data_IF_206900494019
#
_entry.id   IF_206900494019
#
_cell.length_a   1.000
_cell.length_b   1.000
_cell.length_c   1.000
_cell.angle_alpha   90.00
_cell.angle_beta   90.00
_cell.angle_gamma   90.00
#
_symmetry.space_group_name_H-M   'P 1'
#
loop_
_entity.id
_entity.type
_entity.pdbx_description
1 polymer ?
#
# COMPACT_ATOMS: atom_id res chain seq x y z
N UNK A 1 33.40 37.98 42.06
CA UNK A 1 33.43 36.62 41.81
C UNK A 1 32.77 35.79 42.14
N UNK A 2 32.05 35.35 40.71
CA UNK A 2 30.70 34.42 40.86
C UNK A 2 31.91 33.33 39.93
N UNK A 3 31.96 32.45 40.21
CA UNK A 3 32.47 31.22 40.47
C UNK A 3 31.26 30.59 39.43
N UNK A 4 31.83 30.04 37.78
CA UNK A 4 31.21 29.73 36.72
C UNK A 4 31.62 28.01 36.56
N UNK A 5 30.86 27.35 36.55
CA UNK A 5 30.57 25.89 36.94
C UNK A 5 31.05 25.35 35.07
N UNK A 6 31.99 24.52 35.13
CA UNK A 6 32.65 23.75 33.95
C UNK A 6 31.96 22.52 33.10
N UNK A 7 30.65 23.00 32.67
CA UNK A 7 29.51 21.45 32.30
C UNK A 7 29.51 21.37 31.26
N UNK A 8 29.73 22.79 30.24
CA UNK A 8 28.49 22.52 28.79
C UNK A 8 29.68 22.39 27.85
N UNK A 9 31.06 22.01 28.02
CA UNK A 9 31.43 21.62 26.47
C UNK A 9 31.36 20.23 26.67
N UNK A 10 30.62 19.62 25.66
CA UNK A 10 30.24 18.00 25.39
C UNK A 10 29.79 17.37 24.76
N UNK A 11 28.78 18.10 24.43
CA UNK A 11 27.64 17.99 23.64
C UNK A 11 26.84 18.25 22.32
N UNK A 12 27.47 18.95 21.23
CA UNK A 12 27.06 19.69 20.38
C UNK A 12 28.89 20.09 19.48
N UNK A 13 29.18 18.55 18.61
CA UNK A 13 29.86 18.66 17.26
C UNK A 13 29.48 17.49 16.52
N UNK A 14 28.74 17.15 16.59
CA UNK A 14 28.43 15.71 15.30
C UNK A 14 27.16 15.59 15.62
N UNK A 15 26.67 16.81 14.64
CA UNK A 15 25.71 17.28 14.02
C UNK A 15 26.19 16.11 12.67
N UNK A 16 26.09 14.88 12.67
CA UNK A 16 26.19 14.28 11.18
C UNK A 16 24.80 15.25 10.37
N UNK A 17 25.31 15.58 9.36
CA UNK A 17 24.43 16.11 8.34
C UNK A 17 23.03 15.27 7.91
N UNK A 18 22.49 15.12 8.60
CA UNK A 18 21.14 14.21 8.48
C UNK A 18 20.21 15.48 7.70
N UNK A 19 20.31 15.14 6.01
CA UNK A 19 19.54 15.42 4.94
C UNK A 19 18.14 15.56 5.55
N UNK A 20 17.98 16.20 5.77
CA UNK A 20 16.67 16.63 5.72
C UNK A 20 15.73 15.79 4.98
N UNK A 21 15.14 15.09 5.03
CA UNK A 21 13.81 14.71 4.10
C UNK A 21 12.91 15.39 3.32
N UNK A 22 14.02 16.05 2.33
CA UNK A 22 13.24 16.81 1.39
C UNK A 22 12.66 15.14 0.83
N UNK A 23 11.16 15.15 0.64
CA UNK A 23 10.69 14.11 0.26
C UNK A 23 11.44 13.71 -1.48
N UNK A 24 11.84 12.72 -1.41
CA UNK A 24 12.81 12.18 -2.68
C UNK A 24 12.32 11.80 -3.60
N UNK A 25 11.39 11.12 -3.12
CA UNK A 25 10.03 10.53 -4.11
C UNK A 25 9.69 12.03 -4.91
N UNK A 26 9.70 11.81 -6.05
CA UNK A 26 8.82 13.03 -6.63
C UNK A 26 7.56 12.90 -6.67
N UNK A 27 6.70 13.53 -6.99
CA UNK A 27 5.20 13.93 -6.81
C UNK A 27 4.63 12.63 -8.05
N UNK A 28 5.35 12.99 -8.75
CA UNK A 28 5.36 12.06 -10.25
C UNK A 28 5.36 10.30 -9.67
N UNK A 29 6.19 9.73 -8.91
CA UNK A 29 6.48 8.61 -8.39
C UNK A 29 5.41 8.16 -7.92
N UNK A 30 5.25 8.83 -6.27
CA UNK A 30 4.37 8.96 -5.48
C UNK A 30 2.81 8.53 -6.36
N UNK A 31 2.29 9.30 -7.44
CA UNK A 31 1.37 9.36 -8.13
C UNK A 31 0.93 8.18 -8.89
N UNK A 32 2.26 7.33 -9.74
CA UNK A 32 2.85 6.57 -10.49
C UNK A 32 2.60 5.18 -9.06
N UNK A 33 2.90 5.35 -8.63
CA UNK A 33 3.24 3.92 -7.01
C UNK A 33 1.73 3.86 -6.25
N UNK A 34 0.73 4.71 -6.39
CA UNK A 34 -0.36 4.74 -6.05
C UNK A 34 -1.50 4.18 -7.14
N UNK A 35 -1.28 4.42 -8.78
CA UNK A 35 -1.77 4.16 -9.68
C UNK A 35 -1.72 2.67 -9.96
N UNK A 36 -0.61 2.31 -9.33
CA UNK A 36 -0.16 0.78 -9.67
C UNK A 36 -1.56 -0.02 -8.66
N UNK A 37 -0.65 0.56 -7.14
CA UNK A 37 -1.41 -0.47 -5.86
C UNK A 37 -2.75 0.02 -5.95
N UNK A 38 -3.56 0.77 -6.98
CA UNK A 38 -5.24 0.99 -7.12
C UNK A 38 -5.23 0.27 -8.45
N UNK A 39 -4.66 0.06 -8.83
CA UNK A 39 -4.93 -0.88 -10.37
C UNK A 39 -4.98 -2.20 -10.19
N UNK A 40 -4.00 -2.90 -9.24
CA UNK A 40 -3.71 -4.00 -8.69
C UNK A 40 -5.54 -4.11 -7.75
N UNK A 41 -5.40 -3.77 -6.82
CA UNK A 41 -6.82 -3.76 -6.01
C UNK A 41 -7.63 -3.64 -6.83
N UNK A 42 -7.72 -3.05 -7.83
CA UNK A 42 -8.91 -2.63 -8.61
C UNK A 42 -9.40 -3.97 -9.34
N UNK A 43 -8.22 -4.38 -10.04
CA UNK A 43 -8.56 -6.04 -10.65
C UNK A 43 -9.20 -7.42 -9.55
N UNK A 44 -8.29 -6.87 -8.73
CA UNK A 44 -8.41 -8.05 -7.36
C UNK A 44 -10.15 -8.10 -6.93
N UNK A 45 -10.54 -6.75 -6.64
CA UNK A 45 -12.17 -6.50 -6.37
C UNK A 45 -12.76 -6.90 -7.57
N UNK A 46 -12.56 -6.31 -8.86
CA UNK A 46 -13.58 -6.99 -10.08
C UNK A 46 -13.36 -8.20 -9.74
N UNK A 47 -12.37 -8.88 -9.76
CA UNK A 47 -12.20 -10.20 -9.61
C UNK A 47 -13.05 -11.13 -8.53
N UNK A 48 -13.07 -10.82 -7.42
CA UNK A 48 -13.91 -11.25 -6.13
C UNK A 48 -15.41 -10.89 -6.56
N UNK A 49 -15.40 -9.76 -6.92
CA UNK A 49 -17.28 -9.46 -7.11
C UNK A 49 -17.71 -10.37 -8.32
N UNK A 50 -16.98 -10.38 -9.47
CA UNK A 50 -17.75 -11.10 -10.83
C UNK A 50 -17.68 -12.73 -10.43
N UNK A 51 -16.26 -12.97 -9.85
CA UNK A 51 -15.98 -13.96 -10.16
C UNK A 51 -16.57 -15.22 -8.95
N UNK A 52 -16.72 -14.55 -8.04
CA UNK A 52 -17.58 -15.47 -6.63
C UNK A 52 -19.36 -15.45 -7.34
N UNK A 53 -19.66 -14.01 -8.09
CA UNK A 53 -21.11 -14.31 -8.78
C UNK A 53 -21.43 -15.75 -9.72
N UNK A 54 -20.35 -15.54 -10.35
CA UNK A 54 -19.97 -16.43 -11.77
C UNK A 54 -19.77 -17.74 -11.54
N UNK A 55 -18.95 -18.39 -10.32
CA UNK A 55 -18.94 -19.52 -9.42
C UNK A 55 -20.28 -19.83 -8.90
N UNK A 56 -20.87 -19.34 -8.14
CA UNK A 56 -21.90 -19.11 -7.55
C UNK A 56 -23.20 -19.90 -8.63
N UNK A 57 -23.48 -19.22 -9.78
CA UNK A 57 -24.90 -19.54 -10.42
C UNK A 57 -24.10 -20.77 -11.83
N UNK A 58 -23.26 -21.54 -10.62
CA UNK A 58 -22.96 -22.43 -11.92
C UNK A 58 -24.08 -23.87 -11.71
N UNK A 59 -24.83 -24.12 -12.64
CA UNK A 59 -26.13 -24.96 -12.27
C UNK A 59 -25.39 -26.73 -12.67
N UNK A 60 -24.65 -26.83 -12.36
CA UNK A 60 -23.75 -28.00 -11.90
C UNK A 60 -22.66 -28.11 -11.83
N UNK A 61 -22.28 -29.46 -11.24
CA UNK A 61 -20.69 -29.08 -10.20
C UNK A 61 -19.90 -29.18 -11.26
N UNK A 62 -19.50 -30.06 -12.17
CA UNK A 62 -18.70 -30.11 -13.42
C UNK A 62 -18.78 -28.46 -13.48
N UNK A 63 -19.20 -27.52 -13.74
CA UNK A 63 -19.42 -26.11 -14.45
C UNK A 63 -18.96 -25.05 -12.90
N UNK A 64 -19.40 -25.36 -11.82
CA UNK A 64 -18.74 -24.86 -10.58
C UNK A 64 -17.54 -25.10 -10.85
N UNK A 65 -16.60 -26.27 -10.71
CA UNK A 65 -14.76 -26.40 -11.13
C UNK A 65 -14.44 -25.91 -11.89
N UNK A 66 -15.20 -26.12 -12.94
CA UNK A 66 -14.58 -25.47 -14.60
C UNK A 66 -14.45 -23.75 -14.01
N UNK A 67 -15.65 -22.95 -13.94
CA UNK A 67 -15.45 -21.83 -13.35
C UNK A 67 -14.49 -21.34 -12.50
N UNK A 68 -14.19 -22.16 -11.22
CA UNK A 68 -13.82 -22.09 -10.53
C UNK A 68 -12.07 -22.26 -10.87
N UNK A 69 -11.45 -22.78 -11.94
CA UNK A 69 -10.39 -23.06 -12.30
C UNK A 69 -10.18 -21.87 -13.65
N UNK A 70 -11.08 -21.40 -14.24
CA UNK A 70 -10.97 -20.70 -15.00
C UNK A 70 -10.95 -19.29 -13.97
N UNK A 71 -11.23 -18.86 -13.70
CA UNK A 71 -11.09 -17.72 -12.26
C UNK A 71 -9.67 -18.06 -12.17
N UNK A 72 -9.27 -18.73 -11.57
CA UNK A 72 -8.02 -18.78 -10.64
C UNK A 72 -6.64 -18.94 -11.59
N UNK A 73 -6.96 -18.94 -13.23
CA UNK A 73 -6.14 -19.37 -14.07
C UNK A 73 -6.60 -17.47 -14.52
N UNK A 74 -7.41 -16.71 -14.72
CA UNK A 74 -7.17 -15.28 -14.71
C UNK A 74 -7.06 -15.06 -13.45
N UNK A 75 -6.46 -15.14 -11.99
CA UNK A 75 -5.55 -14.55 -11.21
C UNK A 75 -4.19 -14.69 -11.34
N UNK A 76 -3.97 -15.65 -11.86
CA UNK A 76 -2.39 -15.91 -12.34
C UNK A 76 -2.60 -15.04 -13.52
N UNK A 77 -2.52 -15.34 -14.87
CA UNK A 77 -2.41 -14.36 -15.42
C UNK A 77 -2.32 -11.94 -15.28
N UNK A 78 -3.31 -11.80 -14.33
CA UNK A 78 -3.07 -10.49 -13.68
C UNK A 78 -2.09 -10.07 -12.71
N UNK A 79 -1.77 -11.39 -11.96
CA UNK A 79 -0.23 -11.60 -11.27
C UNK A 79 1.29 -11.32 -11.85
N UNK A 80 0.88 -12.62 -13.63
CA UNK A 80 2.12 -12.31 -14.38
C UNK A 80 2.10 -10.88 -15.12
N UNK A 81 0.76 -10.42 -15.45
CA UNK A 81 0.90 -9.05 -15.85
C UNK A 81 1.51 -7.90 -15.39
N UNK A 82 1.22 -7.82 -13.70
CA UNK A 82 1.65 -7.35 -12.87
C UNK A 82 2.83 -7.04 -12.68
N UNK A 83 3.38 -8.35 -12.54
CA UNK A 83 5.01 -8.39 -12.62
C UNK A 83 5.69 -7.99 -13.86
N UNK A 84 5.13 -7.90 -14.93
CA UNK A 84 5.54 -7.36 -16.23
C UNK A 84 5.06 -6.21 -16.15
N UNK A 85 4.42 -5.18 -15.94
CA UNK A 85 4.50 -4.53 -15.88
C UNK A 85 5.80 -3.57 -14.76
N UNK A 86 5.47 -4.08 -13.79
CA UNK A 86 6.34 -3.44 -12.47
C UNK A 86 8.20 -4.37 -12.73
N UNK A 87 8.00 -4.89 -13.57
CA UNK A 87 9.21 -5.25 -13.85
C UNK A 87 10.94 -4.36 -13.87
N UNK A 88 11.90 -4.83 -13.81
CA UNK A 88 13.76 -4.48 -13.73
C UNK A 88 13.42 -3.10 -13.36
N UNK A 89 12.80 -2.17 -14.57
CA UNK A 89 13.19 -0.54 -14.14
C UNK A 89 12.48 -0.23 -12.79
N UNK A 90 11.12 -0.71 -12.95
CA UNK A 90 10.48 0.04 -10.96
C UNK A 90 11.53 -0.58 -10.20
N UNK A 91 11.84 -1.58 -9.90
CA UNK A 91 12.42 -2.22 -9.22
C UNK A 91 14.29 -2.03 -8.63
N UNK A 92 14.92 -1.77 -10.26
CA UNK A 92 16.11 -1.20 -10.13
C UNK A 92 15.82 0.45 -9.61
N UNK A 93 14.85 1.27 -10.02
CA UNK A 93 14.73 2.61 -9.37
C UNK A 93 14.40 2.55 -7.84
N UNK A 94 13.25 1.72 -7.46
CA UNK A 94 13.48 1.36 -5.77
C UNK A 94 14.72 0.97 -4.87
N UNK A 95 15.42 -0.14 -5.86
CA UNK A 95 16.80 -1.04 -5.12
C UNK A 95 17.85 0.69 -5.05
N UNK A 96 17.53 1.64 -6.13
CA UNK A 96 18.61 2.66 -5.82
C UNK A 96 17.79 4.16 -4.85
N UNK A 97 16.54 3.85 -4.69
CA UNK A 97 15.78 4.85 -3.70
C UNK A 97 16.71 4.93 -1.85
N UNK A 98 17.30 6.06 -1.69
CA UNK A 98 18.01 5.85 -0.35
C UNK A 98 16.88 5.25 0.71
N UNK A 99 17.33 4.60 1.41
CA UNK A 99 16.45 4.03 3.13
C UNK A 99 15.97 5.48 3.52
N UNK A 100 14.37 5.40 3.08
CA UNK A 100 13.42 6.41 4.06
C UNK A 100 12.99 6.31 5.26
N UNK A 101 14.01 6.54 5.89
CA UNK A 101 13.76 6.42 7.74
C UNK A 101 13.87 7.63 7.85
N UNK A 102 12.36 8.31 9.28
CA UNK A 102 12.89 9.31 10.02
C UNK A 102 13.84 9.02 10.82
N UNK A 103 14.27 10.27 11.79
CA UNK A 103 14.47 9.76 12.93
C UNK A 103 13.91 9.56 13.99
N UNK A 104 13.95 8.63 14.87
CA UNK A 104 12.96 8.18 16.36
C UNK A 104 12.47 9.29 16.71
N UNK A 105 13.33 10.82 16.56
CA UNK A 105 12.88 12.00 17.39
C UNK A 105 11.65 12.56 16.04
N UNK A 106 12.22 13.05 14.86
CA UNK A 106 10.83 13.28 14.20
C UNK A 106 9.48 12.39 14.13
N UNK A 107 9.89 11.35 13.76
CA UNK A 107 8.56 10.29 14.00
C UNK A 107 7.50 10.91 15.25
N UNK A 108 8.21 11.22 16.29
CA UNK A 108 7.07 11.76 17.62
C UNK A 108 6.66 13.45 17.21
N UNK A 109 6.57 14.04 16.14
CA UNK A 109 6.56 15.23 15.77
C UNK A 109 6.08 15.28 14.60
N UNK A 110 5.64 14.04 13.63
CA UNK A 110 4.85 14.39 12.49
C UNK A 110 3.73 13.78 12.23
N UNK A 111 3.14 14.78 12.49
CA UNK A 111 1.34 14.35 11.94
C UNK A 111 1.39 13.85 11.13
N UNK A 112 2.21 12.67 10.41
CA UNK A 112 1.85 12.15 9.33
C UNK A 112 1.67 10.42 9.88
N UNK A 113 1.85 10.31 11.30
CA UNK A 113 2.10 9.32 12.02
C UNK A 113 0.22 8.83 11.95
N UNK A 114 -0.51 10.28 12.75
CA UNK A 114 -1.91 9.81 12.68
C UNK A 114 -2.65 9.95 11.58
N UNK A 115 -1.88 10.08 10.39
CA UNK A 115 -2.75 9.84 8.85
C UNK A 115 -2.44 8.70 8.68
N UNK A 116 -1.28 8.31 8.73
CA UNK A 116 -1.37 6.45 8.47
C UNK A 116 -2.22 5.54 9.64
N UNK A 117 -2.11 5.72 10.53
CA UNK A 117 -3.32 5.05 11.15
C UNK A 117 -4.36 5.64 10.86
N UNK A 118 -5.28 6.72 10.53
CA UNK A 118 -6.33 6.95 10.17
C UNK A 118 -6.52 6.64 8.74
N UNK A 119 -5.68 6.40 7.98
CA UNK A 119 -5.84 5.31 6.64
C UNK A 119 -5.91 4.33 6.96
N UNK A 120 -5.04 3.30 7.65
CA UNK A 120 -5.66 2.25 7.84
C UNK A 120 -7.12 1.51 8.39
N UNK A 121 -7.52 2.52 9.11
CA UNK A 121 -8.85 2.70 9.44
C UNK A 121 -9.83 3.02 8.05
N UNK A 122 -9.53 3.46 8.07
CA UNK A 122 -10.50 4.38 6.54
C UNK A 122 -10.26 3.25 5.76
N UNK A 123 -9.23 2.92 5.25
CA UNK A 123 -8.87 1.17 4.27
C UNK A 123 -9.66 0.69 4.89
N UNK A 124 -9.69 0.09 5.57
CA UNK A 124 -10.90 -0.89 6.53
C UNK A 124 -12.21 -0.76 7.02
N UNK A 125 -12.25 0.33 7.05
CA UNK A 125 -13.74 0.81 6.75
C UNK A 125 -14.34 0.71 5.60
N UNK A 126 -13.95 1.71 4.52
CA UNK A 126 -13.94 1.46 3.17
C UNK A 126 -14.21 0.18 2.50
N UNK A 127 -13.60 -0.90 2.65
CA UNK A 127 -13.67 -2.15 2.52
C UNK A 127 -14.49 -3.00 3.18
N UNK A 128 -14.62 -2.65 4.05
CA UNK A 128 -16.61 -3.30 5.28
C UNK A 128 -17.34 -2.59 4.40
N UNK A 129 -17.46 -2.02 4.50
CA UNK A 129 -18.71 -0.38 3.57
C UNK A 129 -19.07 -1.37 2.16
N UNK A 130 -17.93 -1.34 1.36
CA UNK A 130 -18.17 -2.30 0.04
C UNK A 130 -18.53 -3.40 0.30
N UNK A 131 -17.83 -4.67 1.23
CA UNK A 131 -18.13 -5.79 1.36
C UNK A 131 -19.95 -6.05 1.45
N UNK A 132 -20.56 -5.11 3.33
CA UNK A 132 -21.34 -5.16 2.82
C UNK A 132 -22.75 -4.47 1.73
N UNK A 133 -22.23 -3.56 0.95
CA UNK A 133 -22.97 -3.04 -0.30
C UNK A 133 -22.82 -4.13 -1.09
N UNK A 134 -21.79 -5.43 -1.42
CA UNK A 134 -21.83 -6.06 -2.20
C UNK A 134 -22.74 -7.14 -1.59
N UNK A 135 -22.77 -7.33 -1.01
CA UNK A 135 -23.80 -8.24 0.14
C UNK A 135 -24.94 -8.02 0.28
N UNK A 136 -25.70 -6.69 0.44
CA UNK A 136 -26.88 -6.24 -0.07
C UNK A 136 -27.45 -6.35 -1.16
N UNK A 137 -26.49 -5.64 -2.44
CA UNK A 137 -26.49 -5.86 -3.63
C UNK A 137 -26.82 -7.53 -4.32
N UNK A 138 -26.17 -8.11 -3.84
CA UNK A 138 -26.31 -9.88 -4.01
C UNK A 138 -27.47 -10.19 -3.16
N UNK A 139 -27.85 -10.26 -2.45
CA UNK A 139 -29.28 -10.86 -1.68
C UNK A 139 -30.58 -10.31 -1.71
N UNK A 140 -30.34 -9.29 -2.45
CA UNK A 140 -31.62 -8.34 -3.22
C UNK A 140 -31.66 -8.73 -4.76
N UNK A 141 -30.93 -9.47 -5.45
CA UNK A 141 -30.84 -10.26 -6.39
C UNK A 141 -31.31 -11.71 -6.32
#
# INVERSE_FOLDING_TARGET
NSEQSPDDEGFGAEYMSVNKVVTGMTVSERILAYGLLIGKSFVEVTLLYYGSAYIMFADTDENLILNAVALFFVVEIADYLYTFVTNRSVMAYLSNMPQVGLTVAEVKDSRMGDLDDAWMLLSGFLLAVFTAALYKNWCAA
#
